data_IF_185183828055
#
_entry.id   IF_185183828055
#
_cell.length_a   1.000
_cell.length_b   1.000
_cell.length_c   1.000
_cell.angle_alpha   90.00
_cell.angle_beta   90.00
_cell.angle_gamma   90.00
#
_symmetry.space_group_name_H-M   'P 1'
#
loop_
_entity.id
_entity.type
_entity.pdbx_description
1 polymer ?
#
# COMPACT_ATOMS: atom_id res chain seq x y z
N UNK A 1 4.02 -9.85 -5.24
CA UNK A 1 4.63 -8.68 -6.18
C UNK A 1 4.13 -7.56 -6.04
N UNK A 2 2.80 -6.59 -6.52
CA UNK A 2 2.02 -5.63 -6.21
C UNK A 2 2.32 -5.23 -5.12
N UNK A 3 1.24 -5.94 -4.35
CA UNK A 3 1.39 -5.28 -2.84
C UNK A 3 2.55 -5.36 -1.99
N UNK A 4 3.62 -5.61 -2.51
CA UNK A 4 5.19 -5.13 -1.93
C UNK A 4 5.65 -4.46 -2.12
N UNK A 5 5.51 -3.70 -3.11
CA UNK A 5 5.81 -2.38 -3.77
C UNK A 5 5.30 -1.73 -3.16
N UNK A 6 3.77 -1.14 -2.72
CA UNK A 6 3.40 -0.37 -1.89
C UNK A 6 3.97 -0.13 -0.44
N UNK A 7 3.97 -1.63 0.05
CA UNK A 7 4.71 -2.20 1.55
C UNK A 7 6.35 -1.16 1.75
N UNK A 8 6.99 -1.50 0.70
CA UNK A 8 8.51 -1.29 0.42
C UNK A 8 8.51 0.64 0.72
N UNK A 9 7.99 1.00 0.06
CA UNK A 9 7.52 2.81 -0.26
C UNK A 9 6.90 3.35 0.70
N UNK A 10 6.02 2.87 1.80
CA UNK A 10 5.59 2.98 3.18
C UNK A 10 6.41 3.28 4.16
N UNK A 11 7.47 1.93 4.07
CA UNK A 11 8.59 1.67 4.84
C UNK A 11 9.82 3.00 4.91
N UNK A 12 10.26 2.76 3.47
CA UNK A 12 11.38 3.93 3.51
C UNK A 12 10.95 5.35 3.46
N UNK A 13 9.62 5.60 2.92
CA UNK A 13 9.61 7.08 3.84
C UNK A 13 9.43 7.02 5.42
N UNK A 14 8.85 6.02 6.18
CA UNK A 14 8.84 6.17 7.39
C UNK A 14 10.63 6.28 7.97
N UNK A 15 11.03 5.56 7.02
CA UNK A 15 13.22 5.80 7.62
C UNK A 15 13.69 6.71 7.22
N UNK A 16 12.95 7.66 6.44
CA UNK A 16 13.44 8.82 5.61
C UNK A 16 13.01 10.01 6.76
N UNK A 17 11.87 10.21 7.43
CA UNK A 17 11.17 10.65 8.09
C UNK A 17 11.93 10.63 9.25
N UNK A 18 11.82 9.67 9.82
CA UNK A 18 12.94 9.68 10.93
C UNK A 18 14.11 9.79 11.21
N UNK A 19 15.10 9.89 10.14
CA UNK A 19 16.49 10.66 10.59
C UNK A 19 15.90 12.33 10.21
N UNK A 20 14.93 12.94 10.18
CA UNK A 20 14.91 13.94 10.38
C UNK A 20 13.95 14.54 11.50
N UNK A 21 13.11 13.71 12.18
CA UNK A 21 12.24 14.11 13.28
C UNK A 21 12.57 13.11 14.38
N UNK A 22 12.51 13.63 15.46
CA UNK A 22 12.52 12.75 16.45
C UNK A 22 10.95 11.99 17.56
N UNK A 23 10.52 12.53 17.31
CA UNK A 23 8.65 11.98 17.29
C UNK A 23 8.28 11.27 16.42
N UNK A 24 8.28 10.24 16.85
CA UNK A 24 7.89 9.06 16.31
C UNK A 24 6.46 8.89 15.88
N UNK A 25 5.40 9.67 16.22
CA UNK A 25 4.23 9.66 16.18
C UNK A 25 3.95 10.75 14.96
N UNK A 26 4.52 11.75 15.01
CA UNK A 26 4.79 12.76 14.20
C UNK A 26 5.39 12.24 12.97
N UNK A 27 6.41 11.20 12.70
CA UNK A 27 6.85 10.48 11.63
C UNK A 27 5.77 9.57 11.08
N UNK A 28 5.35 8.94 11.99
CA UNK A 28 4.30 7.93 11.09
C UNK A 28 3.12 8.66 10.67
N UNK A 29 2.58 9.48 11.23
CA UNK A 29 1.33 10.17 10.65
C UNK A 29 1.69 11.20 9.18
N UNK A 30 2.70 11.87 8.84
CA UNK A 30 3.26 12.14 8.11
C UNK A 30 3.72 11.33 6.75
N UNK A 31 4.42 10.10 7.47
CA UNK A 31 4.41 9.54 6.43
C UNK A 31 3.79 8.71 5.26
N UNK A 32 2.63 8.37 6.15
CA UNK A 32 1.57 7.41 5.92
C UNK A 32 0.34 8.52 4.72
N UNK A 33 0.19 10.09 5.42
CA UNK A 33 0.00 11.21 4.58
C UNK A 33 0.87 11.60 3.21
N UNK A 34 2.09 11.25 3.53
CA UNK A 34 2.55 11.20 2.08
C UNK A 34 2.82 10.30 1.05
N UNK A 35 2.54 8.93 1.20
CA UNK A 35 2.60 7.87 0.58
C UNK A 35 0.79 7.93 0.17
N UNK A 36 0.07 8.13 1.16
CA UNK A 36 -1.49 7.50 0.94
C UNK A 36 -2.14 7.98 -0.05
N UNK A 37 -2.22 9.14 -0.63
CA UNK A 37 -2.41 9.43 -2.13
C UNK A 37 -1.70 9.04 -3.47
N UNK A 38 -0.55 8.84 -3.29
CA UNK A 38 0.35 8.00 -4.21
C UNK A 38 -0.03 6.60 -4.12
N UNK A 39 -0.30 5.67 -3.12
CA UNK A 39 -0.21 4.03 -3.62
C UNK A 39 -1.96 4.26 -3.67
N UNK A 40 -2.76 5.43 -3.18
CA UNK A 40 -4.25 4.84 -3.61
C UNK A 40 -4.47 5.57 -4.89
N UNK A 41 -3.75 6.11 -5.47
CA UNK A 41 -3.93 6.16 -6.71
C UNK A 41 -3.32 5.22 -7.99
N UNK A 42 -2.21 4.91 -7.61
CA UNK A 42 -1.63 3.39 -8.59
C UNK A 42 -2.44 2.80 -8.14
N UNK A 43 -2.81 2.04 -6.91
CA UNK A 43 -4.23 0.96 -6.79
C UNK A 43 -5.32 1.32 -7.62
N UNK A 44 -5.86 2.38 -7.45
CA UNK A 44 -7.31 2.67 -8.02
C UNK A 44 -6.86 2.80 -9.41
N UNK A 45 -5.92 2.96 -10.43
CA UNK A 45 -5.83 3.23 -11.67
C UNK A 45 -5.67 1.66 -12.33
N UNK A 46 -5.03 1.15 -11.82
CA UNK A 46 -4.78 -0.72 -12.16
C UNK A 46 -6.20 -0.91 -11.87
N UNK A 47 -6.88 -1.09 -10.88
CA UNK A 47 -8.06 -1.43 -10.16
C UNK A 47 -9.22 -0.87 -11.79
N UNK A 48 -9.13 0.39 -12.29
CA UNK A 48 -10.00 0.58 -13.40
C UNK A 48 -9.13 -0.47 -14.44
N UNK A 49 -8.20 0.02 -14.82
CA UNK A 49 -7.73 -1.43 -16.31
C UNK A 49 -8.31 -2.48 -15.97
N UNK A 50 -7.97 -3.03 -15.06
CA UNK A 50 -8.43 -4.58 -14.24
C UNK A 50 -10.19 -4.59 -14.46
N UNK A 51 -10.91 -3.59 -14.14
CA UNK A 51 -12.29 -2.99 -14.46
C UNK A 51 -12.63 -3.90 -15.99
N UNK A 52 -11.98 -2.49 -16.73
CA UNK A 52 -12.03 -2.41 -18.38
C UNK A 52 -11.72 -4.42 -18.78
N UNK A 53 -10.95 -4.55 -18.32
CA UNK A 53 -10.25 -5.92 -19.00
C UNK A 53 -11.86 -6.97 -18.55
N UNK A 54 -12.06 -7.29 -17.26
CA UNK A 54 -13.17 -8.06 -16.69
C UNK A 54 -14.73 -7.77 -17.66
N UNK A 55 -14.67 -6.23 -18.00
CA UNK A 55 -16.11 -6.12 -18.59
C UNK A 55 -15.82 -6.58 -20.38
N UNK A 56 -14.75 -6.38 -20.57
CA UNK A 56 -14.39 -6.63 -22.83
C UNK A 56 -13.09 -7.47 -22.77
N UNK A 57 -13.08 -8.26 -21.93
CA UNK A 57 -12.05 -9.42 -21.97
C UNK A 57 -12.61 -10.60 -21.94
N UNK A 58 -11.82 -11.69 -22.74
CA UNK A 58 -12.25 -13.02 -23.36
C UNK A 58 -12.29 -14.07 -22.06
N UNK A 59 -13.25 -14.94 -21.98
CA UNK A 59 -13.66 -15.28 -21.02
C UNK A 59 -12.69 -16.80 -20.06
N UNK A 60 -11.36 -16.41 -21.11
CA UNK A 60 -10.52 -17.44 -20.32
C UNK A 60 -9.33 -16.88 -19.66
N UNK A 61 -9.48 -15.46 -19.46
CA UNK A 61 -8.50 -14.50 -18.85
C UNK A 61 -9.34 -14.42 -17.41
N UNK A 62 -11.09 -14.56 -17.27
CA UNK A 62 -11.93 -13.68 -16.27
C UNK A 62 -11.46 -14.51 -14.54
N UNK A 63 -11.59 -15.77 -14.87
CA UNK A 63 -11.12 -15.82 -13.19
C UNK A 63 -9.60 -15.47 -12.50
N UNK A 64 -8.60 -15.76 -13.69
CA UNK A 64 -7.57 -14.77 -13.35
C UNK A 64 -7.50 -13.14 -13.39
N UNK A 65 -7.96 -12.37 -13.55
CA UNK A 65 -8.67 -11.10 -13.62
C UNK A 65 -9.30 -10.78 -12.38
N UNK A 66 -10.36 -11.45 -11.67
CA UNK A 66 -11.31 -11.89 -11.13
C UNK A 66 -10.27 -12.05 -9.45
N UNK A 67 -9.22 -13.00 -9.48
CA UNK A 67 -8.70 -13.26 -8.63
C UNK A 67 -7.36 -12.17 -7.90
N UNK A 68 -7.02 -11.84 -9.24
CA UNK A 68 -6.00 -10.32 -9.70
C UNK A 68 -6.44 -9.28 -8.60
N UNK A 69 -7.87 -8.76 -8.79
CA UNK A 69 -8.73 -7.40 -8.24
C UNK A 69 -8.41 -7.58 -6.69
N UNK A 70 -9.35 -8.91 -6.36
CA UNK A 70 -9.32 -9.13 -4.61
C UNK A 70 -7.95 -9.20 -4.32
N UNK A 71 -6.68 -9.73 -5.03
CA UNK A 71 -5.50 -9.50 -4.68
C UNK A 71 -4.39 -8.22 -4.47
N UNK A 72 -5.23 -7.20 -5.41
CA UNK A 72 -4.92 -5.61 -5.34
C UNK A 72 -5.92 -5.24 -4.12
N UNK A 73 -7.19 -5.57 -4.16
CA UNK A 73 -7.83 -4.63 -2.93
C UNK A 73 -7.33 -5.09 -1.45
N UNK A 74 -7.04 -6.39 -1.52
CA UNK A 74 -6.86 -6.80 -0.19
C UNK A 74 -5.26 -6.10 -0.04
N UNK A 75 -4.17 -6.24 -1.24
CA UNK A 75 -2.60 -5.91 -0.87
C UNK A 75 -2.72 -4.12 -0.28
N UNK A 76 -3.30 -3.66 -1.04
CA UNK A 76 -3.47 -2.07 -1.16
C UNK A 76 -3.73 -1.56 0.26
N UNK A 77 -4.68 -2.43 0.60
CA UNK A 77 -5.53 -2.10 2.13
C UNK A 77 -4.70 -2.07 3.26
N UNK A 78 -4.11 -3.95 2.95
CA UNK A 78 -2.86 -4.00 3.72
C UNK A 78 -1.94 -3.19 3.92
N UNK A 79 -1.38 -2.51 2.81
CA UNK A 79 0.00 -2.09 3.05
C UNK A 79 -0.41 -0.64 3.44
N UNK A 80 -1.18 -0.03 3.45
CA UNK A 80 -1.98 1.23 3.66
C UNK A 80 -2.34 1.55 5.48
N UNK A 81 -2.99 0.47 6.01
CA UNK A 81 -3.70 -0.02 7.44
C UNK A 81 -2.49 -0.84 8.17
N UNK A 82 -1.69 -1.59 7.71
CA UNK A 82 -1.11 -2.68 8.46
C UNK A 82 0.35 -1.86 8.58
N UNK A 83 0.63 -1.04 7.86
CA UNK A 83 2.25 -0.58 8.30
C UNK A 83 2.38 0.66 9.05
N UNK A 84 0.95 1.31 9.29
CA UNK A 84 1.00 2.32 10.77
C UNK A 84 1.14 1.25 12.01
N UNK A 85 0.63 0.63 11.99
CA UNK A 85 0.47 -0.52 13.43
C UNK A 85 1.76 -1.09 13.79
N UNK A 86 2.47 -1.61 12.43
CA UNK A 86 4.06 -2.46 12.49
C UNK A 86 4.75 -1.63 12.74
N UNK A 87 4.91 -0.17 11.76
CA UNK A 87 5.19 0.94 12.46
C UNK A 87 6.09 1.22 13.87
N UNK A 88 4.76 1.09 14.50
CA UNK A 88 4.77 1.63 15.68
C UNK A 88 5.03 0.78 17.00
N UNK A 89 4.74 -0.58 16.24
CA UNK A 89 5.06 -1.80 17.23
C UNK A 89 7.23 -2.47 17.19
N UNK A 90 7.81 -1.78 15.88
CA UNK A 90 8.84 -2.20 16.16
C UNK A 90 9.36 -1.17 16.86
N UNK A 91 8.88 0.15 17.10
CA UNK A 91 9.83 1.15 17.56
C UNK A 91 9.61 1.25 19.06
N UNK A 92 8.51 0.56 19.59
CA UNK A 92 8.11 0.43 20.59
C UNK A 92 9.31 -0.77 21.72
N UNK A 93 9.82 -1.63 20.76
CA UNK A 93 10.75 -2.61 20.84
C UNK A 93 12.06 -2.47 21.37
N UNK A 94 11.94 -0.91 20.79
CA UNK A 94 13.52 -0.05 20.54
C UNK A 94 13.85 0.91 21.53
N UNK A 95 12.77 1.17 22.08
CA UNK A 95 12.68 1.91 23.34
C UNK A 95 12.49 1.15 25.16
#
# INVERSE_FOLDING_TARGET
>A
GYSINDTVVVFDRVRENMKRDRNMKDVINKSISQVFLRSFNTSFTTFLALLALILKGTDSLQPFLITFLFGIVAGTFSSLFLASPLVFYFTKKDA
#
